data_IF_233738309760
#
_entry.id   IF_233738309760
#
_cell.length_a   1.000
_cell.length_b   1.000
_cell.length_c   1.000
_cell.angle_alpha   90.00
_cell.angle_beta   90.00
_cell.angle_gamma   90.00
#
_symmetry.space_group_name_H-M   'P 1'
#
loop_
_entity.id
_entity.type
_entity.pdbx_description
1 polymer ?
#
# COMPACT_ATOMS: atom_id res chain seq x y z
N UNK A 1 50.43 -42.96 -0.09
CA UNK A 1 48.76 -43.00 0.25
C UNK A 1 48.49 -41.76 0.77
N UNK A 2 48.08 -40.79 0.80
CA UNK A 2 47.79 -39.63 1.78
C UNK A 2 48.34 -38.29 1.47
N UNK A 3 48.30 -37.60 -0.34
CA UNK A 3 47.82 -36.31 0.15
C UNK A 3 46.40 -35.68 -1.13
N UNK A 4 45.78 -36.72 -0.99
CA UNK A 4 44.77 -36.55 -2.12
C UNK A 4 43.31 -36.17 -1.19
N UNK A 5 43.30 -36.17 0.35
CA UNK A 5 42.21 -35.87 0.98
C UNK A 5 42.44 -34.58 1.67
N UNK A 6 43.41 -33.98 1.32
CA UNK A 6 43.59 -32.40 2.25
C UNK A 6 43.14 -31.31 0.71
N UNK A 7 43.18 -31.84 -0.58
CA UNK A 7 42.77 -31.00 -1.61
C UNK A 7 41.46 -30.91 -1.73
N UNK A 8 40.41 -31.57 -0.84
CA UNK A 8 38.80 -31.73 -1.19
C UNK A 8 38.24 -30.81 -0.01
N UNK A 9 38.84 -30.41 1.32
CA UNK A 9 38.41 -29.91 2.33
C UNK A 9 38.19 -28.18 2.14
N UNK A 10 39.47 -28.10 0.89
CA UNK A 10 39.72 -26.56 0.62
C UNK A 10 38.34 -25.68 -0.27
N UNK A 11 38.26 -26.78 -1.12
CA UNK A 11 37.16 -26.53 -2.13
C UNK A 11 35.30 -26.08 -1.47
N UNK A 12 35.31 -26.52 -0.17
CA UNK A 12 33.49 -26.51 0.28
C UNK A 12 33.17 -25.29 0.97
N UNK A 13 34.61 -24.60 1.64
CA UNK A 13 34.34 -23.62 2.24
C UNK A 13 33.89 -22.23 1.34
N UNK A 14 34.37 -22.35 0.13
CA UNK A 14 33.53 -20.88 -0.57
C UNK A 14 31.93 -20.67 -1.14
N UNK A 15 31.53 -21.91 -1.08
CA UNK A 15 29.93 -21.99 -1.97
C UNK A 15 29.17 -21.88 -0.77
N UNK A 16 29.36 -21.16 0.01
CA UNK A 16 27.99 -20.84 1.25
C UNK A 16 27.64 -19.88 1.87
N UNK A 17 27.78 -18.66 0.85
CA UNK A 17 27.08 -17.26 1.42
C UNK A 17 27.59 -15.75 0.33
N UNK A 18 26.29 -16.38 -0.78
CA UNK A 18 25.63 -15.15 -1.29
C UNK A 18 23.99 -15.50 -2.21
N UNK A 19 23.80 -17.04 -1.84
CA UNK A 19 21.80 -16.67 -2.17
C UNK A 19 20.69 -16.04 -1.10
N UNK A 20 21.11 -14.73 -0.98
CA UNK A 20 19.39 -14.24 -0.87
C UNK A 20 19.25 -13.51 -1.68
N UNK A 21 17.66 -12.96 -2.05
CA UNK A 21 16.77 -12.20 -3.02
C UNK A 21 17.92 -10.51 -2.77
N UNK A 22 18.68 -10.24 -3.79
CA UNK A 22 19.43 -9.41 -4.19
C UNK A 22 18.03 -8.14 -3.81
N UNK A 23 18.62 -7.06 -2.98
CA UNK A 23 18.24 -6.13 -2.30
C UNK A 23 17.86 -4.99 -3.68
N UNK A 24 18.35 -5.33 -4.86
CA UNK A 24 18.48 -4.58 -6.15
C UNK A 24 17.12 -4.06 -6.99
N UNK A 25 16.11 -5.10 -6.23
CA UNK A 25 14.31 -4.76 -6.34
C UNK A 25 13.37 -4.69 -6.16
N UNK A 26 13.52 -4.49 -4.40
CA UNK A 26 12.69 -3.95 -3.12
C UNK A 26 12.90 -2.38 -3.59
N UNK A 27 12.12 -1.55 -4.10
CA UNK A 27 11.69 -0.79 -3.87
C UNK A 27 11.14 -0.92 -2.58
N UNK A 28 12.01 -0.24 -1.45
CA UNK A 28 11.92 0.41 -0.29
C UNK A 28 10.84 1.02 -0.04
N UNK A 29 9.67 0.66 0.69
CA UNK A 29 7.86 1.52 1.21
C UNK A 29 9.01 3.06 1.38
N UNK A 30 8.63 4.07 0.35
CA UNK A 30 9.95 4.85 0.49
C UNK A 30 9.13 6.18 1.50
N UNK A 31 7.60 5.88 2.16
CA UNK A 31 7.50 6.87 3.26
C UNK A 31 6.37 6.09 3.98
N UNK A 32 5.61 6.07 5.22
CA UNK A 32 5.16 5.59 6.26
C UNK A 32 3.75 5.63 5.14
N UNK A 33 3.14 6.61 4.27
CA UNK A 33 1.75 7.00 3.67
C UNK A 33 1.26 5.89 3.04
N UNK A 34 0.25 5.83 2.97
CA UNK A 34 -0.71 4.82 2.25
C UNK A 34 -0.56 5.02 0.93
N UNK A 35 -1.07 4.20 0.06
CA UNK A 35 -1.07 4.08 -1.46
C UNK A 35 -1.82 5.49 -1.66
N UNK A 36 -0.96 6.16 -2.91
CA UNK A 36 -1.57 7.43 -3.42
C UNK A 36 -2.57 6.78 -4.68
N UNK A 37 -3.54 7.34 -4.55
CA UNK A 37 -4.72 7.80 -4.99
C UNK A 37 -4.83 8.29 -6.04
N UNK A 38 -5.71 7.97 -7.92
CA UNK A 38 -6.15 9.22 -8.48
C UNK A 38 -7.58 8.28 -8.81
N UNK A 39 -7.95 8.69 -8.47
CA UNK A 39 -9.92 8.39 -8.27
C UNK A 39 -10.42 9.22 -9.08
N UNK A 40 -11.61 9.55 -9.99
CA UNK A 40 -12.29 9.48 -10.56
C UNK A 40 -13.76 9.42 -10.25
N UNK A 41 -15.24 10.08 -9.62
CA UNK A 41 -16.36 9.57 -9.58
C UNK A 41 -17.02 10.45 -10.87
N UNK A 42 -18.43 10.40 -10.72
CA UNK A 42 -19.31 11.27 -12.12
C UNK A 42 -19.20 12.45 -11.87
N UNK A 43 -18.68 13.35 -10.64
CA UNK A 43 -18.67 14.62 -10.70
C UNK A 43 -17.26 15.26 -10.08
N UNK A 44 -16.39 14.63 -9.98
CA UNK A 44 -14.89 15.08 -9.70
C UNK A 44 -13.91 14.02 -10.14
N UNK A 45 -12.72 14.48 -9.43
CA UNK A 45 -11.38 14.12 -9.64
C UNK A 45 -11.06 14.62 -8.45
N UNK A 46 -10.06 13.39 -7.65
CA UNK A 46 -9.58 13.24 -6.29
C UNK A 46 -8.36 12.36 -6.70
N UNK A 47 -7.10 13.53 -6.10
CA UNK A 47 -5.63 12.85 -6.08
C UNK A 47 -5.05 13.00 -4.38
N UNK A 48 -5.25 11.75 -3.92
CA UNK A 48 -5.27 11.70 -2.66
C UNK A 48 -3.92 10.53 -2.43
N UNK A 49 -4.30 9.98 -0.98
CA UNK A 49 -3.71 8.93 -0.15
C UNK A 49 -5.02 8.09 0.41
N UNK A 50 -4.44 7.06 0.47
CA UNK A 50 -5.45 5.71 0.77
C UNK A 50 -5.26 5.76 2.16
N UNK A 51 -5.87 6.10 3.19
CA UNK A 51 -5.83 6.13 4.54
C UNK A 51 -6.43 4.75 5.03
N UNK A 52 -7.65 4.51 4.54
CA UNK A 52 -8.43 3.51 4.78
C UNK A 52 -9.55 3.00 4.18
N UNK A 53 -9.95 1.55 3.84
CA UNK A 53 -10.79 0.97 3.35
C UNK A 53 -11.61 -0.07 4.43
N UNK A 54 -13.01 0.31 4.03
CA UNK A 54 -14.00 0.33 5.02
C UNK A 54 -14.77 -0.64 4.14
N UNK A 55 -15.52 -0.81 4.58
CA UNK A 55 -17.26 -1.73 3.80
C UNK A 55 -17.57 -1.50 2.73
N UNK A 56 -17.73 0.27 2.94
CA UNK A 56 -18.72 1.19 1.70
C UNK A 56 -17.89 2.12 0.67
N UNK A 57 -16.54 1.89 1.10
CA UNK A 57 -16.12 2.96 -0.03
C UNK A 57 -14.67 3.24 0.99
N UNK A 58 -13.26 3.67 0.24
CA UNK A 58 -12.23 4.46 0.14
C UNK A 58 -12.23 5.59 1.53
N UNK A 59 -11.78 5.60 2.25
CA UNK A 59 -11.17 6.73 3.17
C UNK A 59 -9.59 7.46 2.70
N UNK A 60 -9.70 8.88 2.25
CA UNK A 60 -9.01 9.32 1.23
C UNK A 60 -8.36 10.68 2.24
N UNK A 61 -7.43 11.09 2.01
CA UNK A 61 -6.70 12.21 2.46
C UNK A 61 -6.16 12.71 1.27
N UNK A 62 -6.97 14.33 0.57
CA UNK A 62 -6.41 15.11 -0.17
C UNK A 62 -5.78 16.38 0.13
N UNK A 63 -4.68 16.45 0.17
CA UNK A 63 -4.05 17.47 1.38
C UNK A 63 -3.98 17.60 2.62
N UNK A 64 -4.95 17.90 2.79
CA UNK A 64 -5.20 18.35 4.68
C UNK A 64 -7.04 17.82 4.86
N UNK A 65 -7.79 17.25 3.64
CA UNK A 65 -9.02 16.74 3.68
C UNK A 65 -9.17 15.34 3.87
N UNK A 66 -9.90 14.89 4.62
CA UNK A 66 -10.42 13.63 5.02
C UNK A 66 -11.65 13.87 4.00
N UNK A 67 -12.07 12.06 3.54
CA UNK A 67 -12.67 12.13 2.42
C UNK A 67 -13.48 10.67 2.59
N UNK A 68 -14.53 10.12 2.66
CA UNK A 68 -15.00 8.94 2.62
C UNK A 68 -15.82 8.78 1.11
N UNK A 69 -14.91 8.27 0.26
CA UNK A 69 -15.82 7.97 -1.34
C UNK A 69 -16.37 6.60 -1.37
N UNK A 70 -17.45 6.45 -1.43
CA UNK A 70 -18.65 5.11 -1.67
C UNK A 70 -17.90 4.37 -2.99
N UNK A 71 -17.94 3.38 -2.98
CA UNK A 71 -17.75 2.08 -3.80
C UNK A 71 -18.30 2.48 -5.16
N UNK A 72 -19.84 2.74 -4.82
CA UNK A 72 -20.97 3.20 -5.85
C UNK A 72 -20.33 4.66 -6.76
N UNK A 73 -19.64 5.46 -6.33
CA UNK A 73 -19.10 6.52 -6.59
C UNK A 73 -18.26 6.77 -7.96
N UNK A 74 -17.22 5.27 -7.34
CA UNK A 74 -15.96 5.32 -7.77
C UNK A 74 -16.24 4.87 -9.43
N UNK A 75 -15.96 5.85 -10.26
CA UNK A 75 -16.13 5.48 -11.61
C UNK A 75 -14.65 4.64 -11.81
N UNK A 76 -13.45 5.07 -12.03
CA UNK A 76 -12.36 4.68 -11.67
C UNK A 76 -11.15 4.69 -10.89
N UNK A 77 -10.59 3.96 -9.99
CA UNK A 77 -9.24 4.40 -9.02
C UNK A 77 -8.00 3.60 -9.59
N UNK A 78 -6.79 4.56 -9.55
CA UNK A 78 -5.74 4.01 -10.04
C UNK A 78 -4.57 4.04 -8.69
N UNK A 79 -3.77 3.08 -8.75
CA UNK A 79 -2.87 3.12 -7.08
C UNK A 79 -1.49 3.83 -7.84
N UNK A 80 -1.00 4.87 -7.63
CA UNK A 80 0.37 5.30 -8.42
C UNK A 80 1.33 4.09 -8.53
N UNK A 81 1.63 4.11 -7.14
CA UNK A 81 3.00 3.10 -7.12
C UNK A 81 2.40 1.21 -7.35
N UNK A 82 1.59 0.78 -7.49
CA UNK A 82 0.50 -0.19 -7.54
C UNK A 82 0.29 -0.87 -8.90
N UNK A 83 0.63 -1.80 -8.81
CA UNK A 83 -0.22 -2.85 -10.17
C UNK A 83 -1.83 -2.64 -10.54
N UNK A 84 -2.29 -3.19 -11.60
CA UNK A 84 -3.61 -2.97 -11.92
C UNK A 84 -4.31 -3.97 -11.22
N UNK A 85 -4.09 -5.13 -10.57
CA UNK A 85 -4.94 -5.60 -9.65
C UNK A 85 -4.82 -5.09 -8.50
N UNK A 86 -4.94 -4.10 -8.50
CA UNK A 86 -5.37 -2.66 -7.07
C UNK A 86 -6.47 -1.61 -8.21
N UNK A 87 -6.41 -1.57 -9.06
CA UNK A 87 -7.56 -0.64 -9.78
C UNK A 87 -8.87 -1.28 -9.70
N UNK A 88 -9.86 0.20 -9.02
CA UNK A 88 -11.36 0.05 -9.11
C UNK A 88 -11.95 0.38 -10.29
N UNK A 89 -12.97 -0.18 -10.67
CA UNK A 89 -13.21 0.66 -12.05
C UNK A 89 -15.05 0.06 -11.79
N UNK A 90 -15.86 0.78 -12.41
CA UNK A 90 -17.61 0.60 -12.91
C UNK A 90 -18.77 1.03 -12.04
N UNK A 91 -18.39 1.66 -11.05
CA UNK A 91 -19.24 2.36 -10.14
C UNK A 91 -19.95 1.32 -9.03
N UNK A 92 -18.78 0.11 -8.80
CA UNK A 92 -19.58 -0.93 -7.77
C UNK A 92 -18.29 -1.64 -7.30
N UNK A 93 -19.01 -1.89 -5.82
CA UNK A 93 -18.39 -2.61 -4.96
C UNK A 93 -17.08 -3.71 -5.17
N UNK A 94 -15.79 -3.80 -4.71
CA UNK A 94 -14.66 -4.59 -5.49
C UNK A 94 -15.01 -5.72 -4.37
N UNK A 95 -14.65 -6.85 -5.03
CA UNK A 95 -14.72 -8.22 -4.79
C UNK A 95 -14.36 -8.41 -3.22
N UNK A 96 -14.74 -9.08 -2.43
CA UNK A 96 -13.89 -9.24 -0.92
C UNK A 96 -12.60 -9.50 -0.91
N UNK A 97 -12.13 -10.15 -1.76
CA UNK A 97 -10.27 -10.29 -1.71
C UNK A 97 -9.76 -9.11 -2.52
N UNK A 98 -10.49 -8.43 -3.32
CA UNK A 98 -9.74 -7.30 -3.39
C UNK A 98 -9.64 -5.91 -2.28
N UNK A 99 -10.82 -6.05 -1.35
CA UNK A 99 -10.99 -4.98 -0.58
C UNK A 99 -10.02 -5.34 0.13
N UNK A 100 -9.71 -6.64 0.72
CA UNK A 100 -8.82 -7.26 1.46
C UNK A 100 -7.19 -7.14 0.93
N UNK A 101 -6.80 -6.57 0.07
CA UNK A 101 -5.55 -6.68 -0.98
C UNK A 101 -5.53 -4.84 -0.45
N UNK A 102 -6.40 -4.17 -0.77
CA UNK A 102 -6.22 -2.47 -0.46
C UNK A 102 -5.96 -2.42 0.89
N UNK A 103 -7.19 -2.80 1.80
CA UNK A 103 -6.56 -2.65 3.34
C UNK A 103 -5.40 -2.93 3.40
N UNK A 104 -4.39 -3.98 2.99
CA UNK A 104 -3.14 -4.28 3.31
C UNK A 104 -1.80 -3.03 2.75
N UNK A 105 -2.24 -2.13 1.91
CA UNK A 105 -1.60 -1.29 1.18
C UNK A 105 -2.18 0.29 1.52
N UNK A 106 -3.31 0.35 2.67
CA UNK A 106 -3.95 1.55 3.24
C UNK A 106 -2.64 1.48 4.32
N UNK A 107 -2.67 3.15 4.63
CA UNK A 107 -1.89 3.87 5.86
C UNK A 107 -2.19 3.17 7.37
N UNK A 108 -4.01 2.74 7.55
CA UNK A 108 -4.68 2.05 8.42
C UNK A 108 -5.34 0.59 8.17
N UNK A 109 -4.48 -0.54 7.71
CA UNK A 109 -5.15 -1.47 7.40
C UNK A 109 -6.23 -2.33 8.25
N UNK A 110 -5.88 -1.68 9.26
CA UNK A 110 -7.04 -2.25 10.88
C UNK A 110 -8.52 -1.27 10.39
N UNK A 111 -8.40 -0.30 9.18
CA UNK A 111 -9.57 0.15 9.46
C UNK A 111 -9.01 1.84 10.72
N UNK A 112 -9.89 2.34 10.63
CA UNK A 112 -9.85 3.99 10.89
C UNK A 112 -10.54 4.21 12.65
N UNK A 113 -10.73 3.95 13.76
CA UNK A 113 -11.33 4.21 15.04
C UNK A 113 -11.79 5.36 15.34
N UNK A 114 -12.77 5.39 15.97
CA UNK A 114 -13.14 6.34 16.10
C UNK A 114 -11.94 7.70 17.21
N UNK A 115 -11.14 7.02 17.56
CA UNK A 115 -10.37 7.92 18.37
C UNK A 115 -8.79 8.09 17.67
N UNK A 116 -8.76 7.45 16.07
CA UNK A 116 -7.57 7.82 15.28
C UNK A 116 -8.33 8.60 14.78
N UNK A 117 -9.48 8.50 14.26
CA UNK A 117 -10.48 9.83 13.48
C UNK A 117 -10.60 10.85 13.98
N UNK A 118 -10.58 11.15 15.05
CA UNK A 118 -10.49 12.12 16.26
C UNK A 118 -8.79 13.06 16.08
N UNK A 119 -8.13 12.07 16.41
CA UNK A 119 -6.60 12.58 16.03
C UNK A 119 -6.41 13.42 14.71
N UNK A 120 -6.44 12.28 13.82
CA UNK A 120 -6.64 12.76 12.45
C UNK A 120 -7.04 14.09 11.66
N UNK A 121 -8.22 14.40 12.32
CA UNK A 121 -9.37 15.65 12.16
C UNK A 121 -8.62 16.35 12.88
N UNK A 122 -8.26 16.45 14.11
CA UNK A 122 -7.87 17.95 15.16
C UNK A 122 -5.87 17.84 13.94
N UNK A 123 -5.44 16.82 13.91
CA UNK A 123 -3.60 17.03 13.08
C UNK A 123 -4.46 17.85 12.25
N UNK A 124 -5.05 17.90 10.74
CA UNK A 124 -5.66 18.21 9.61
C UNK A 124 -5.93 19.77 9.93
N UNK A 125 -6.75 19.73 10.76
CA UNK A 125 -7.54 21.07 11.31
C UNK A 125 -6.19 21.84 11.78
N UNK A 126 -5.36 21.50 12.37
CA UNK A 126 -4.83 22.64 13.25
C UNK A 126 -3.52 23.19 12.01
N UNK A 127 -3.06 22.01 10.85
CA UNK A 127 -1.82 22.56 10.30
C UNK A 127 -2.85 23.53 9.39
N UNK A 128 -4.07 23.64 9.01
CA UNK A 128 -4.42 24.96 8.47
C UNK A 128 -4.94 26.00 8.30
N UNK A 129 -3.80 26.15 9.81
CA UNK A 129 -4.12 27.90 9.97
C UNK A 129 -2.42 28.35 10.11
#
# INVERSE_FOLDING_TARGET
MRPFIAALIAISLAAGCSFGPSKANLRVATSPLGAAVQLSTKTARVNGELLAVNDSGLVLLDGRRMMTVPFTEIRDAKFAELGAQYRIRGGRRPPPLAIARLRRVSHFPQGITPEIQAKLLTLYEQQGQ
#
